data_IF_372446460988
#
_entry.id   IF_372446460988
#
_cell.length_a   1.000
_cell.length_b   1.000
_cell.length_c   1.000
_cell.angle_alpha   90.00
_cell.angle_beta   90.00
_cell.angle_gamma   90.00
#
_symmetry.space_group_name_H-M   'P 1'
#
loop_
_entity.id
_entity.type
_entity.pdbx_description
1 polymer ?
#
# COMPACT_ATOMS: atom_id res chain seq x y z
N UNK A 1 -12.93 -40.81 -12.61
CA UNK A 1 -12.56 -41.39 -14.08
C UNK A 1 -11.35 -41.38 -14.33
N UNK A 2 -10.35 -41.63 -13.77
CA UNK A 2 -8.70 -42.02 -13.82
C UNK A 2 -8.50 -42.86 -12.93
N UNK A 3 -9.29 -43.38 -11.57
CA UNK A 3 -8.73 -44.72 -11.45
C UNK A 3 -9.02 -46.20 -11.94
N UNK A 4 -9.97 -46.01 -12.58
CA UNK A 4 -9.90 -47.10 -14.04
C UNK A 4 -8.99 -47.45 -14.65
N UNK A 5 -8.51 -46.21 -14.96
CA UNK A 5 -7.03 -46.29 -16.07
C UNK A 5 -5.76 -46.76 -15.03
N UNK A 6 -5.75 -46.61 -14.12
CA UNK A 6 -4.41 -47.16 -13.21
C UNK A 6 -4.73 -48.33 -13.31
N UNK A 7 -5.92 -49.15 -12.51
CA UNK A 7 -5.84 -50.51 -12.83
C UNK A 7 -5.24 -51.19 -14.01
N UNK A 8 -6.27 -50.89 -15.25
CA UNK A 8 -6.26 -50.90 -16.46
C UNK A 8 -4.00 -51.29 -16.82
N UNK A 9 -3.61 -50.34 -16.34
CA UNK A 9 -2.61 -49.86 -16.92
C UNK A 9 -1.47 -50.76 -15.68
N UNK A 10 -1.96 -51.28 -14.69
CA UNK A 10 -1.20 -52.24 -13.53
C UNK A 10 -1.01 -52.86 -13.84
N UNK A 11 -2.58 -54.17 -14.45
CA UNK A 11 -2.82 -55.26 -15.07
C UNK A 11 -1.85 -55.63 -16.45
N UNK A 12 -2.17 -54.30 -17.63
CA UNK A 12 -1.30 -54.36 -18.88
C UNK A 12 0.12 -54.44 -18.44
N UNK A 13 0.46 -53.86 -17.40
CA UNK A 13 2.16 -54.67 -17.01
C UNK A 13 2.45 -55.35 -16.60
N UNK A 14 1.43 -55.87 -15.95
CA UNK A 14 1.73 -57.04 -14.78
C UNK A 14 1.66 -58.35 -15.67
N UNK A 15 0.44 -58.20 -16.60
CA UNK A 15 0.46 -59.10 -18.08
C UNK A 15 1.75 -59.35 -19.17
N UNK A 16 1.74 -57.76 -19.04
CA UNK A 16 3.15 -58.08 -20.27
C UNK A 16 4.72 -58.73 -19.48
N UNK A 17 4.49 -58.58 -18.36
CA UNK A 17 6.05 -58.89 -17.83
C UNK A 17 5.98 -60.61 -17.62
N UNK A 18 4.49 -61.08 -16.79
CA UNK A 18 4.26 -62.35 -17.25
C UNK A 18 4.47 -63.09 -18.49
N UNK A 19 4.26 -62.34 -19.73
CA UNK A 19 4.17 -62.60 -20.87
C UNK A 19 5.53 -62.61 -21.43
N UNK A 20 6.09 -62.21 -21.31
CA UNK A 20 7.90 -61.97 -21.32
C UNK A 20 8.48 -63.32 -20.79
N UNK A 21 8.24 -63.19 -19.60
CA UNK A 21 8.79 -64.39 -18.63
C UNK A 21 8.03 -65.62 -19.31
N UNK A 22 7.05 -65.69 -19.66
CA UNK A 22 6.68 -67.30 -20.29
C UNK A 22 6.84 -67.73 -21.45
N UNK A 23 7.26 -66.36 -22.21
CA UNK A 23 7.79 -66.46 -24.08
C UNK A 23 9.08 -66.75 -23.76
N UNK A 24 10.00 -66.77 -22.20
CA UNK A 24 11.27 -66.76 -22.33
C UNK A 24 11.48 -68.10 -21.84
N UNK A 25 10.81 -68.69 -21.15
CA UNK A 25 10.10 -70.21 -20.93
C UNK A 25 10.29 -71.13 -22.14
N UNK A 26 9.60 -70.71 -23.00
CA UNK A 26 9.29 -71.55 -24.22
C UNK A 26 10.56 -71.57 -25.69
N UNK A 27 10.92 -70.82 -25.27
CA UNK A 27 12.15 -70.75 -26.31
C UNK A 27 13.49 -71.17 -25.58
N UNK A 28 13.42 -71.07 -24.43
CA UNK A 28 14.03 -71.96 -23.67
C UNK A 28 14.57 -73.64 -23.77
N UNK A 29 13.28 -73.56 -23.39
CA UNK A 29 12.51 -75.23 -24.21
C UNK A 29 12.85 -75.61 -25.45
N UNK A 30 13.20 -74.84 -26.60
CA UNK A 30 12.70 -75.37 -27.75
C UNK A 30 14.64 -75.61 -28.33
N UNK A 31 15.68 -75.17 -27.56
CA UNK A 31 16.75 -74.55 -27.85
C UNK A 31 17.79 -75.41 -26.78
N UNK A 32 17.74 -76.42 -25.90
CA UNK A 32 17.97 -77.09 -25.52
C UNK A 32 19.18 -76.50 -24.62
N UNK A 33 18.87 -75.18 -24.31
CA UNK A 33 19.97 -74.46 -23.60
C UNK A 33 20.25 -74.27 -22.26
N UNK A 34 19.67 -75.72 -21.75
CA UNK A 34 19.69 -75.57 -20.00
C UNK A 34 20.31 -77.00 -19.63
N UNK A 35 21.11 -76.65 -18.58
CA UNK A 35 22.13 -77.87 -18.38
C UNK A 35 22.03 -77.96 -16.69
N UNK A 36 21.54 -77.26 -16.07
CA UNK A 36 21.06 -76.94 -14.51
C UNK A 36 19.60 -76.71 -14.03
N UNK A 37 19.03 -77.59 -13.62
CA UNK A 37 17.56 -77.58 -13.39
C UNK A 37 17.37 -76.10 -11.99
N UNK A 38 18.25 -76.09 -10.82
CA UNK A 38 17.42 -76.33 -10.19
C UNK A 38 18.19 -74.19 -9.96
N UNK A 39 19.43 -74.09 -10.61
CA UNK A 39 19.95 -72.50 -10.63
C UNK A 39 19.26 -71.99 -11.48
N UNK A 40 18.52 -72.67 -12.92
CA UNK A 40 17.65 -72.14 -13.81
C UNK A 40 16.47 -71.16 -13.78
N UNK A 41 16.06 -71.86 -12.73
CA UNK A 41 14.72 -71.83 -11.94
C UNK A 41 14.50 -70.18 -11.12
N UNK A 42 15.20 -70.43 -10.04
CA UNK A 42 15.94 -69.77 -9.35
C UNK A 42 16.31 -68.29 -10.02
N UNK A 43 17.07 -67.96 -11.10
CA UNK A 43 17.48 -67.15 -11.85
C UNK A 43 16.52 -66.64 -12.39
N UNK A 44 15.53 -67.39 -13.10
CA UNK A 44 14.05 -67.11 -13.91
C UNK A 44 12.94 -66.16 -13.03
N UNK A 45 13.00 -67.19 -11.54
CA UNK A 45 11.94 -66.66 -11.17
C UNK A 45 12.92 -64.89 -10.09
N UNK A 46 13.93 -65.13 -9.93
CA UNK A 46 14.42 -63.79 -9.93
C UNK A 46 14.89 -62.71 -10.50
N UNK A 47 14.34 -63.19 -11.92
CA UNK A 47 14.48 -62.00 -12.81
C UNK A 47 12.82 -61.79 -13.15
N UNK A 48 11.88 -62.25 -12.83
CA UNK A 48 10.75 -62.28 -12.88
C UNK A 48 10.50 -60.92 -11.97
N UNK A 49 10.68 -61.46 -10.53
CA UNK A 49 10.91 -60.14 -8.95
C UNK A 49 11.29 -59.02 -9.74
N UNK A 50 12.33 -58.96 -10.44
CA UNK A 50 13.62 -57.79 -10.76
C UNK A 50 12.80 -57.04 -11.85
N UNK A 51 11.43 -57.93 -12.93
CA UNK A 51 10.97 -57.26 -13.60
C UNK A 51 9.68 -56.47 -12.96
N UNK A 52 8.71 -57.64 -12.36
CA UNK A 52 7.79 -56.91 -11.49
C UNK A 52 8.43 -55.51 -10.30
N UNK A 53 9.02 -55.59 -9.28
CA UNK A 53 9.66 -54.75 -9.63
C UNK A 53 10.06 -53.20 -10.03
N UNK A 54 10.96 -53.58 -10.81
CA UNK A 54 10.99 -52.61 -11.75
C UNK A 54 9.62 -51.73 -12.53
N UNK A 55 8.84 -52.64 -12.97
CA UNK A 55 7.41 -52.60 -13.48
C UNK A 55 6.53 -51.46 -12.06
N UNK A 56 6.65 -51.84 -11.04
CA UNK A 56 6.31 -51.32 -9.61
C UNK A 56 6.66 -49.57 -9.70
N UNK A 57 8.00 -49.80 -9.76
CA UNK A 57 8.67 -47.88 -9.56
C UNK A 57 8.19 -47.02 -10.93
N UNK A 58 8.35 -47.89 -12.27
CA UNK A 58 7.63 -46.94 -13.59
C UNK A 58 6.42 -46.64 -12.97
N UNK A 59 5.48 -47.53 -12.37
CA UNK A 59 4.08 -47.17 -12.08
C UNK A 59 3.85 -46.19 -11.29
N UNK A 60 4.22 -46.05 -10.12
CA UNK A 60 4.66 -44.88 -8.97
C UNK A 60 5.44 -43.83 -9.29
N UNK A 61 6.06 -43.93 -9.94
CA UNK A 61 6.69 -42.18 -10.71
C UNK A 61 5.70 -41.86 -11.89
N UNK A 62 5.02 -42.89 -12.50
CA UNK A 62 3.88 -42.03 -13.21
C UNK A 62 2.74 -41.42 -12.64
N UNK A 63 2.45 -42.36 -11.10
CA UNK A 63 1.50 -41.92 -10.58
C UNK A 63 1.65 -40.61 -10.13
N UNK A 64 2.88 -40.22 -9.06
CA UNK A 64 3.66 -39.11 -8.98
C UNK A 64 3.64 -38.01 -9.90
N UNK A 65 3.85 -38.33 -11.26
CA UNK A 65 3.63 -37.22 -12.23
C UNK A 65 2.39 -36.78 -12.50
N UNK A 66 1.69 -37.50 -12.45
CA UNK A 66 -0.17 -37.12 -12.78
C UNK A 66 -0.25 -36.41 -11.08
N UNK A 67 -0.23 -36.46 -10.71
CA UNK A 67 -0.19 -36.02 -8.87
C UNK A 67 0.32 -34.95 -8.82
N UNK A 68 1.62 -34.47 -9.36
CA UNK A 68 2.19 -33.27 -9.35
C UNK A 68 1.69 -32.38 -10.29
N UNK A 69 0.78 -32.70 -11.39
CA UNK A 69 0.41 -32.35 -12.49
C UNK A 69 -1.25 -31.69 -11.93
N UNK A 70 -1.65 -31.98 -11.48
CA UNK A 70 -3.01 -31.64 -10.89
C UNK A 70 -2.87 -31.01 -9.60
N UNK A 71 -2.03 -31.19 -8.92
CA UNK A 71 -1.44 -30.46 -7.98
C UNK A 71 -1.41 -28.52 -8.33
N UNK A 72 -0.29 -28.61 -9.32
CA UNK A 72 0.29 -27.45 -10.13
C UNK A 72 -1.27 -27.01 -10.92
N UNK A 73 -2.36 -27.50 -11.59
CA UNK A 73 -3.76 -26.87 -12.36
C UNK A 73 -4.27 -26.53 -10.57
N UNK A 74 -4.42 -27.18 -9.63
CA UNK A 74 -4.97 -26.78 -8.23
C UNK A 74 -4.51 -25.27 -7.90
N UNK A 75 -3.14 -25.70 -7.44
CA UNK A 75 -2.63 -24.44 -7.48
C UNK A 75 -2.37 -22.98 -8.63
N UNK A 76 -2.88 -22.63 -9.35
CA UNK A 76 -2.90 -22.18 -10.50
C UNK A 76 -4.22 -21.69 -10.53
N UNK A 77 -5.02 -22.78 -10.58
CA UNK A 77 -6.20 -21.88 -10.31
C UNK A 77 -6.98 -21.33 -9.13
N UNK A 78 -6.16 -21.52 -7.80
CA UNK A 78 -6.44 -21.45 -6.48
C UNK A 78 -5.55 -19.96 -6.44
N UNK A 79 -4.72 -19.49 -7.49
CA UNK A 79 -3.78 -18.41 -7.36
C UNK A 79 -4.19 -17.40 -8.22
N UNK A 80 -5.14 -18.20 -9.01
CA UNK A 80 -6.07 -17.09 -10.14
C UNK A 80 -7.24 -16.35 -9.29
N UNK A 81 -8.07 -17.55 -8.57
CA UNK A 81 -9.01 -16.90 -7.33
C UNK A 81 -8.30 -15.95 -6.50
N UNK A 82 -7.15 -16.27 -6.07
CA UNK A 82 -7.18 -15.40 -4.91
C UNK A 82 -6.56 -13.74 -5.43
N UNK A 83 -5.67 -13.57 -6.85
CA UNK A 83 -5.46 -12.93 -7.25
C UNK A 83 -7.01 -11.50 -7.81
N UNK A 84 -7.96 -12.80 -8.83
CA UNK A 84 -9.46 -11.86 -8.57
C UNK A 84 -9.82 -11.67 -7.72
N UNK A 85 -9.43 -12.35 -6.31
CA UNK A 85 -10.34 -11.66 -5.16
C UNK A 85 -9.50 -10.49 -4.14
N UNK A 86 -8.17 -10.63 -4.44
CA UNK A 86 -7.32 -9.54 -3.90
C UNK A 86 -7.77 -8.11 -5.28
N UNK A 87 -8.00 -8.04 -6.56
CA UNK A 87 -8.29 -7.10 -7.25
C UNK A 87 -9.64 -6.54 -7.02
N UNK A 88 -10.61 -7.21 -6.51
CA UNK A 88 -12.17 -6.96 -5.97
C UNK A 88 -12.33 -6.36 -4.70
N UNK A 89 -11.23 -7.05 -3.82
CA UNK A 89 -10.98 -5.95 -2.71
C UNK A 89 -10.55 -4.69 -2.71
N UNK A 90 -9.47 -4.09 -3.52
CA UNK A 90 -8.91 -2.93 -3.98
C UNK A 90 -10.02 -1.96 -4.43
N UNK A 91 -11.03 -2.88 -5.67
CA UNK A 91 -11.99 -2.24 -6.08
C UNK A 91 -12.89 -1.08 -4.76
N UNK A 92 -13.55 -2.71 -4.56
CA UNK A 92 -14.10 -2.14 -3.15
C UNK A 92 -13.68 -1.06 -2.24
N UNK A 93 -12.06 -0.98 -1.31
CA UNK A 93 -11.93 -0.24 -0.96
C UNK A 93 -11.55 1.39 -2.05
N UNK A 94 -11.29 1.01 -2.90
CA UNK A 94 -11.72 2.17 -4.04
C UNK A 94 -12.79 3.33 -3.53
N UNK A 95 -14.02 2.72 -3.71
CA UNK A 95 -15.14 3.07 -3.92
C UNK A 95 -15.60 3.36 -2.20
N UNK A 96 -15.16 2.81 -1.56
CA UNK A 96 -15.35 3.20 0.26
C UNK A 96 -14.77 4.20 0.44
N UNK A 97 -13.52 4.75 -0.28
CA UNK A 97 -12.52 5.87 0.31
C UNK A 97 -12.65 7.32 -0.36
N UNK A 98 -13.69 6.88 -1.66
CA UNK A 98 -14.19 7.70 -2.44
C UNK A 98 -15.42 8.12 -1.61
N UNK A 99 -15.96 7.50 -1.50
CA UNK A 99 -17.85 7.74 -0.38
C UNK A 99 -16.99 8.26 0.45
N UNK A 100 -16.16 7.66 1.48
CA UNK A 100 -15.84 8.23 2.80
C UNK A 100 -14.93 9.94 2.07
N UNK A 101 -14.59 10.48 1.15
CA UNK A 101 -14.11 11.62 0.76
C UNK A 101 -15.09 12.73 0.12
N UNK A 102 -15.82 12.12 -0.19
CA UNK A 102 -17.76 12.88 -0.85
C UNK A 102 -18.51 13.00 0.75
N UNK A 103 -18.19 12.16 1.64
CA UNK A 103 -19.50 12.02 2.25
C UNK A 103 -19.38 13.81 2.99
N UNK A 104 -20.44 13.94 3.98
CA UNK A 104 -21.09 15.00 4.46
C UNK A 104 -19.63 16.03 5.62
N UNK A 105 -19.60 14.58 6.56
CA UNK A 105 -18.56 14.84 7.72
C UNK A 105 -17.22 15.49 6.99
N UNK A 106 -16.78 14.68 5.54
CA UNK A 106 -15.24 15.08 5.13
C UNK A 106 -15.13 16.46 4.29
N UNK A 107 -16.53 16.44 4.18
CA UNK A 107 -16.73 18.10 3.06
C UNK A 107 -16.84 18.97 4.59
N UNK A 108 -17.20 18.96 5.36
CA UNK A 108 -16.79 19.75 6.97
C UNK A 108 -15.37 19.68 7.17
N UNK A 109 -14.96 18.33 7.36
CA UNK A 109 -13.53 18.37 7.68
C UNK A 109 -12.16 19.39 6.18
N UNK A 110 -12.90 18.89 5.30
CA UNK A 110 -11.98 19.92 4.24
C UNK A 110 -12.58 21.25 4.63
N UNK A 111 -13.93 21.71 4.48
CA UNK A 111 -14.02 22.96 4.79
C UNK A 111 -13.52 23.94 5.78
N UNK A 112 -13.34 23.53 7.25
CA UNK A 112 -12.74 23.75 8.24
C UNK A 112 -11.48 23.96 8.13
N UNK A 113 -10.69 23.07 7.44
CA UNK A 113 -9.48 22.66 7.40
C UNK A 113 -8.73 24.14 6.11
N UNK A 114 -9.57 24.18 5.34
CA UNK A 114 -9.82 25.12 4.45
C UNK A 114 -9.69 27.06 4.88
N UNK A 115 -10.61 26.87 5.95
CA UNK A 115 -10.68 28.15 6.73
C UNK A 115 -9.00 28.12 7.80
N UNK A 116 -8.79 27.42 8.23
CA UNK A 116 -7.93 27.60 9.26
C UNK A 116 -7.08 27.47 8.14
N UNK A 117 -6.27 27.11 6.95
CA UNK A 117 -5.04 27.17 6.24
C UNK A 117 -5.07 28.84 5.49
N UNK A 118 -6.24 29.10 4.72
CA UNK A 118 -6.31 30.46 4.44
C UNK A 118 -6.22 31.75 5.47
N UNK A 119 -6.06 31.07 6.58
CA UNK A 119 -6.10 32.29 7.89
C UNK A 119 -4.37 32.39 8.17
N UNK A 120 -3.81 31.32 7.77
CA UNK A 120 -2.20 30.68 8.34
C UNK A 120 -1.62 31.68 6.95
N UNK A 121 -2.52 31.68 5.81
CA UNK A 121 -1.92 32.46 4.65
C UNK A 121 -1.86 34.14 4.54
N UNK A 122 -3.07 34.37 5.22
CA UNK A 122 -3.06 35.78 5.16
C UNK A 122 -2.47 36.74 5.96
N UNK A 123 -2.16 35.72 7.62
CA UNK A 123 -1.62 36.37 8.53
C UNK A 123 -0.81 35.16 8.96
N UNK A 124 0.74 36.28 9.35
CA UNK A 124 2.08 35.35 9.45
C UNK A 124 1.74 35.20 10.91
N UNK A 125 1.55 35.86 11.59
CA UNK A 125 0.86 35.63 12.79
C UNK A 125 0.35 34.94 13.46
N UNK A 126 -1.26 34.76 12.93
CA UNK A 126 -2.13 33.44 13.07
C UNK A 126 -0.98 32.43 12.56
N UNK A 127 -0.55 32.24 11.46
CA UNK A 127 0.23 30.89 11.21
C UNK A 127 1.19 30.70 12.12
N UNK A 128 2.24 31.50 12.39
CA UNK A 128 2.95 30.91 13.88
C UNK A 128 2.16 30.38 14.89
N UNK A 129 1.05 30.84 15.31
CA UNK A 129 0.35 30.62 16.53
C UNK A 129 -0.04 28.93 15.96
N UNK A 130 -1.37 28.79 14.97
CA UNK A 130 -1.15 27.52 14.27
C UNK A 130 -0.22 26.92 14.31
N UNK A 131 0.74 26.85 13.41
CA UNK A 131 1.99 26.11 13.67
C UNK A 131 2.51 25.68 15.21
N UNK A 132 2.92 26.59 16.09
CA UNK A 132 3.26 26.29 17.59
C UNK A 132 2.02 25.25 18.21
N UNK A 133 0.97 24.97 17.80
CA UNK A 133 -0.15 24.49 17.68
C UNK A 133 0.20 22.68 17.93
N UNK A 134 0.78 22.74 16.63
CA UNK A 134 1.15 21.14 16.40
C UNK A 134 2.26 20.55 17.32
N UNK A 135 3.15 21.10 18.06
CA UNK A 135 4.10 20.92 18.92
C UNK A 135 3.52 20.82 20.37
N UNK A 136 3.74 20.04 21.10
CA UNK A 136 3.38 19.66 22.75
C UNK A 136 4.07 20.98 23.33
N UNK A 137 4.92 21.57 23.40
CA UNK A 137 5.55 22.81 24.04
C UNK A 137 5.65 23.88 23.17
N UNK A 138 6.26 25.01 24.06
CA UNK A 138 6.53 26.43 23.31
C UNK A 138 5.37 26.76 22.25
N UNK A 139 4.36 26.25 22.79
CA UNK A 139 2.78 26.31 21.98
C UNK A 139 2.51 28.08 22.40
N UNK A 140 2.35 28.79 21.30
CA UNK A 140 1.66 30.34 21.07
C UNK A 140 0.46 30.33 21.72
N UNK A 141 -0.14 32.01 22.26
CA UNK A 141 -1.44 32.19 23.06
C UNK A 141 -1.95 32.69 21.44
N UNK A 142 -3.42 32.89 21.28
CA UNK A 142 -4.15 32.83 20.24
C UNK A 142 -4.76 34.28 21.29
N UNK A 143 -4.68 35.48 20.43
CA UNK A 143 -4.79 36.80 20.90
C UNK A 143 -6.19 37.50 20.13
N UNK A 144 -6.71 38.55 20.52
CA UNK A 144 -7.64 39.43 19.60
C UNK A 144 -7.03 39.72 19.21
N UNK A 145 -5.74 40.62 19.11
CA UNK A 145 -5.21 41.20 17.99
C UNK A 145 -5.10 40.27 16.86
N UNK A 146 -4.26 39.33 16.91
CA UNK A 146 -4.42 37.95 15.92
C UNK A 146 -5.64 37.46 15.10
N UNK A 147 -6.78 37.78 15.85
CA UNK A 147 -8.44 37.39 15.66
C UNK A 147 -8.54 38.51 14.90
N UNK A 148 -8.66 39.49 14.96
CA UNK A 148 -8.71 41.09 14.17
C UNK A 148 -8.32 40.88 12.86
N UNK A 149 -7.14 40.19 12.20
CA UNK A 149 -6.34 40.06 11.10
C UNK A 149 -7.27 38.97 10.32
N UNK A 150 -7.75 37.92 10.87
CA UNK A 150 -8.75 37.09 10.40
C UNK A 150 -10.22 37.20 9.82
N UNK A 151 -10.06 37.99 8.41
CA UNK A 151 -11.69 38.30 7.99
C UNK A 151 -12.63 36.86 8.03
N UNK A 152 -12.32 35.82 7.52
CA UNK A 152 -13.05 34.72 7.74
C UNK A 152 -13.36 34.12 8.77
N UNK A 153 -12.97 34.95 9.64
CA UNK A 153 -13.55 34.88 11.23
C UNK A 153 -14.81 36.20 11.84
N UNK A 154 -15.07 36.70 10.76
CA UNK A 154 -15.52 38.08 11.24
C UNK A 154 -16.79 37.89 12.14
N UNK A 155 -17.49 37.21 11.01
CA UNK A 155 -18.67 36.81 12.18
C UNK A 155 -18.83 36.20 13.83
N UNK A 156 -18.06 35.33 13.97
CA UNK A 156 -17.79 34.53 15.18
C UNK A 156 -17.08 35.60 16.23
N UNK A 157 -16.05 36.25 15.64
CA UNK A 157 -15.64 37.37 16.22
C UNK A 157 -16.76 38.61 16.42
N UNK A 158 -17.71 38.79 15.91
CA UNK A 158 -18.47 39.75 16.00
C UNK A 158 -19.87 39.20 17.18
N UNK A 159 -19.55 37.99 17.70
CA UNK A 159 -20.34 37.44 18.58
C UNK A 159 -19.50 37.41 20.50
N UNK A 160 -18.59 36.90 20.14
CA UNK A 160 -17.29 37.55 21.41
C UNK A 160 -16.18 36.66 20.75
N UNK A 161 -14.98 36.94 21.58
CA UNK A 161 -13.56 36.40 21.60
C UNK A 161 -13.47 34.92 21.99
N UNK A 162 -14.62 34.61 23.20
CA UNK A 162 -14.18 33.38 23.36
C UNK A 162 -15.18 32.58 22.50
N UNK A 163 -16.15 32.29 21.37
CA UNK A 163 -16.88 32.06 20.51
C UNK A 163 -15.81 31.88 19.33
N UNK A 164 -14.99 32.88 19.32
CA UNK A 164 -14.19 32.84 18.09
C UNK A 164 -13.03 32.02 18.52
N UNK A 165 -12.43 31.90 19.88
CA UNK A 165 -11.36 30.52 19.62
C UNK A 165 -12.53 29.32 20.04
N UNK A 166 -13.04 28.77 20.30
CA UNK A 166 -13.84 28.07 20.16
C UNK A 166 -14.08 27.39 19.01
N UNK A 167 -14.72 28.36 18.11
CA UNK A 167 -14.58 27.88 16.65
C UNK A 167 -13.19 27.50 15.85
N UNK A 168 -12.40 28.48 16.23
CA UNK A 168 -10.76 28.00 15.70
C UNK A 168 -10.65 26.70 16.25
N UNK A 169 -10.30 26.63 17.44
CA UNK A 169 -9.99 25.08 18.16
C UNK A 169 -10.51 24.17 17.14
N UNK A 170 -12.19 24.03 16.97
CA UNK A 170 -12.97 23.56 16.42
C UNK A 170 -12.32 23.10 14.94
N UNK A 171 -11.69 24.41 13.99
CA UNK A 171 -11.89 24.20 12.77
C UNK A 171 -10.34 23.21 12.83
N UNK A 172 -9.16 24.03 13.81
CA UNK A 172 -7.98 23.43 13.97
C UNK A 172 -8.46 21.90 13.69
N UNK A 173 -8.75 20.98 14.69
CA UNK A 173 -8.69 19.85 14.97
C UNK A 173 -9.45 19.04 13.58
N UNK A 174 -10.11 19.62 13.07
CA UNK A 174 -10.69 19.42 11.80
C UNK A 174 -9.11 19.21 10.74
N UNK A 175 -8.44 20.58 10.37
CA UNK A 175 -7.12 20.46 9.83
C UNK A 175 -6.25 18.97 10.15
N UNK A 176 -6.08 18.83 11.85
CA UNK A 176 -5.52 17.94 12.30
C UNK A 176 -5.94 16.22 11.43
N UNK A 177 -7.53 16.22 11.51
CA UNK A 177 -7.81 14.66 10.76
C UNK A 177 -7.71 14.78 9.61
N UNK A 178 -7.33 16.16 8.55
CA UNK A 178 -7.17 16.04 7.10
C UNK A 178 -5.76 15.67 7.00
N UNK A 179 -4.60 16.07 7.61
CA UNK A 179 -3.83 16.26 8.04
C UNK A 179 -3.21 14.31 8.07
N UNK A 180 -3.57 14.04 9.09
CA UNK A 180 -3.84 12.30 9.50
C UNK A 180 -4.56 11.56 8.46
N UNK A 181 -5.26 11.93 7.75
CA UNK A 181 -6.35 10.97 6.54
C UNK A 181 -5.23 11.02 5.59
N UNK A 182 -4.52 12.08 5.03
CA UNK A 182 -3.28 11.88 4.09
C UNK A 182 -2.16 11.41 4.60
N UNK A 183 -1.85 11.12 5.92
CA UNK A 183 -0.25 10.52 6.35
C UNK A 183 -1.07 8.84 6.60
N UNK A 184 -2.41 8.26 6.62
CA UNK A 184 -2.03 7.29 6.84
C UNK A 184 -2.70 6.63 5.20
N UNK A 185 -3.20 7.51 4.21
CA UNK A 185 -3.64 7.40 2.59
C UNK A 185 -2.15 6.93 2.37
N UNK A 186 -0.71 8.47 2.15
CA UNK A 186 0.50 7.90 1.44
C UNK A 186 1.23 6.72 2.17
N UNK A 187 0.90 6.34 3.44
CA UNK A 187 1.75 4.91 3.54
C UNK A 187 1.65 4.04 3.53
N UNK A 188 0.20 3.42 3.07
CA UNK A 188 -0.24 2.25 2.25
C UNK A 188 0.39 2.29 1.25
N UNK A 189 1.32 0.91 1.26
CA UNK A 189 1.76 0.61 -0.29
C UNK A 189 1.12 0.19 -1.54
N UNK A 190 -0.11 -0.35 -0.64
CA UNK A 190 -1.19 -1.27 -1.72
C UNK A 190 -1.85 0.41 -2.57
N UNK A 191 -2.17 1.41 -1.51
CA UNK A 191 -2.45 2.45 -1.65
C UNK A 191 -2.70 3.29 -2.98
N UNK A 192 -1.20 3.21 -3.45
CA UNK A 192 -0.94 4.03 -4.61
C UNK A 192 -1.70 4.08 -5.84
N UNK A 193 -2.31 2.93 -6.52
CA UNK A 193 -2.98 3.14 -7.40
C UNK A 193 -4.46 3.42 -7.13
N UNK A 194 -5.00 3.10 -5.36
CA UNK A 194 -6.27 3.85 -5.11
C UNK A 194 -5.82 5.09 -5.35
N UNK A 195 -4.74 6.00 -4.63
CA UNK A 195 -4.77 7.59 -4.42
C UNK A 195 -4.87 8.13 -6.22
N UNK A 196 -4.26 7.23 -7.08
CA UNK A 196 -4.24 7.74 -8.42
C UNK A 196 -5.21 8.04 -9.05
N UNK A 197 -6.64 6.49 -8.34
CA UNK A 197 -7.93 6.67 -9.18
C UNK A 197 -8.81 8.08 -8.33
N UNK A 198 -8.34 8.19 -7.06
CA UNK A 198 -9.22 8.98 -6.73
C UNK A 198 -8.41 10.38 -6.70
N UNK A 199 -8.81 11.44 -7.37
CA UNK A 199 -7.52 12.64 -7.70
C UNK A 199 -7.33 13.45 -6.56
N UNK A 200 -8.90 13.13 -5.55
CA UNK A 200 -8.76 14.16 -4.24
C UNK A 200 -8.32 15.78 -4.71
N UNK A 201 -8.65 16.08 -5.89
CA UNK A 201 -8.18 17.40 -6.34
C UNK A 201 -6.64 17.72 -5.75
N UNK A 202 -5.65 16.81 -5.36
CA UNK A 202 -4.30 17.04 -5.24
C UNK A 202 -3.95 18.38 -5.42
N UNK A 203 -3.64 18.87 -6.91
CA UNK A 203 -3.45 20.34 -7.20
C UNK A 203 -4.03 21.64 -6.45
N UNK A 204 -5.35 21.44 -5.41
CA UNK A 204 -5.48 22.13 -5.21
C UNK A 204 -4.83 22.07 -3.40
N UNK A 205 -4.64 21.08 -2.91
CA UNK A 205 -4.15 20.64 -1.65
C UNK A 205 -2.39 20.75 -1.72
N UNK A 206 -1.86 20.30 -2.55
CA UNK A 206 -0.07 20.85 -2.87
C UNK A 206 0.17 21.72 -2.19
N UNK A 207 -0.23 23.48 -2.94
CA UNK A 207 0.57 24.39 -2.33
C UNK A 207 0.51 24.65 -0.63
N UNK A 208 -0.57 24.52 -0.34
CA UNK A 208 -1.21 24.48 1.06
C UNK A 208 -0.55 23.60 1.97
N UNK A 209 -0.50 21.68 1.21
CA UNK A 209 0.60 21.08 2.07
C UNK A 209 2.22 21.12 2.46
N UNK A 210 2.56 21.98 1.21
CA UNK A 210 3.65 22.40 1.48
C UNK A 210 4.00 23.79 2.08
N UNK A 211 3.11 24.68 2.05
CA UNK A 211 3.14 25.80 3.19
C UNK A 211 3.24 25.54 4.16
N UNK A 212 1.88 24.37 4.82
CA UNK A 212 2.33 23.73 6.79
C UNK A 212 3.58 22.83 6.81
N UNK A 213 4.22 22.19 6.01
CA UNK A 213 4.92 21.50 6.28
C UNK A 213 6.41 22.29 6.09
N UNK A 214 6.89 23.18 5.13
CA UNK A 214 8.04 23.82 5.32
C UNK A 214 8.07 24.56 6.98
N UNK A 215 6.58 25.46 6.99
CA UNK A 215 6.87 26.05 8.12
C UNK A 215 7.17 24.91 9.56
N UNK A 216 5.98 23.90 9.75
CA UNK A 216 6.23 23.17 10.21
C UNK A 216 7.92 22.81 10.98
N UNK A 217 8.62 22.40 9.59
CA UNK A 217 10.45 22.35 9.60
C UNK A 217 10.93 23.66 9.93
N UNK A 218 10.65 25.02 9.62
CA UNK A 218 11.35 25.75 10.08
C UNK A 218 11.06 26.23 11.15
N UNK A 219 9.63 26.40 11.87
CA UNK A 219 9.69 26.31 13.29
C UNK A 219 10.31 25.52 14.42
N UNK A 220 10.32 24.08 14.00
CA UNK A 220 11.41 22.87 14.52
C UNK A 220 12.49 23.25 14.71
N UNK A 221 13.31 23.81 13.62
CA UNK A 221 14.91 23.89 13.39
C UNK A 221 14.83 25.05 13.95
N UNK A 222 14.60 26.09 14.23
CA UNK A 222 14.58 27.36 14.73
C UNK A 222 15.34 27.56 16.10
N UNK A 223 16.77 27.74 16.43
CA UNK A 223 17.62 27.61 17.33
C UNK A 223 16.74 28.14 18.84
N UNK A 224 15.83 28.93 19.10
CA UNK A 224 14.85 29.17 20.14
C UNK A 224 13.93 27.80 20.34
N UNK A 225 13.93 26.82 19.66
CA UNK A 225 13.15 26.31 20.08
C UNK A 225 13.75 24.81 19.96
N UNK A 226 14.49 24.26 20.87
CA UNK A 226 15.33 23.51 21.48
C UNK A 226 14.47 22.75 22.04
N UNK A 227 13.33 22.85 23.04
CA UNK A 227 12.94 22.23 23.73
C UNK A 227 11.59 21.71 23.38
N UNK A 228 11.22 22.27 21.40
CA UNK A 228 10.51 21.17 20.63
C UNK A 228 10.87 19.72 20.62
N UNK A 229 12.15 20.45 19.76
CA UNK A 229 13.21 18.76 19.06
C UNK A 229 13.35 17.64 20.49
N UNK A 230 13.25 18.29 21.76
CA UNK A 230 13.34 17.54 23.02
C UNK A 230 12.55 16.07 23.26
N UNK A 231 11.09 17.01 22.94
CA UNK A 231 10.13 16.44 23.46
C UNK A 231 8.97 15.84 22.34
N UNK A 232 9.42 16.63 21.29
CA UNK A 232 8.61 16.39 19.66
C UNK A 232 9.33 15.53 18.71
N UNK A 233 8.69 14.61 18.44
CA UNK A 233 9.24 14.18 16.66
C UNK A 233 9.43 15.34 15.57
N UNK A 234 10.32 14.99 14.68
CA UNK A 234 10.79 15.81 13.44
C UNK A 234 9.21 15.78 12.64
N UNK A 235 8.43 16.99 12.48
CA UNK A 235 7.42 16.72 11.47
C UNK A 235 7.33 15.91 10.45
N UNK A 236 6.47 15.21 10.05
CA UNK A 236 6.16 14.34 9.10
C UNK A 236 5.26 14.64 8.00
N UNK A 237 5.10 15.25 7.83
CA UNK A 237 4.28 15.85 6.75
C UNK A 237 4.48 16.46 5.57
N UNK A 238 6.02 16.81 5.72
CA UNK A 238 6.72 16.90 4.29
C UNK A 238 6.98 15.73 3.46
N UNK A 239 7.33 14.97 4.80
CA UNK A 239 8.04 13.53 3.76
C UNK A 239 6.30 12.79 3.19
N UNK A 240 5.11 13.12 3.70
CA UNK A 240 4.12 12.73 3.18
C UNK A 240 3.45 13.46 1.64
N UNK A 241 4.04 14.93 1.87
CA UNK A 241 3.68 15.93 0.50
C UNK A 241 5.00 14.97 -0.15
N UNK A 242 5.90 14.55 -0.36
CA UNK A 242 6.71 13.88 -1.40
C UNK A 242 6.52 12.75 -1.85
N UNK A 243 5.72 12.18 -1.10
CA UNK A 243 5.16 10.94 -1.35
C UNK A 243 3.76 10.56 -2.17
N UNK A 244 3.05 12.01 -1.72
CA UNK A 244 2.05 12.56 -2.95
C UNK A 244 2.44 13.21 -4.32
N UNK A 245 3.35 13.92 -4.01
CA UNK A 245 4.29 14.49 -5.46
C UNK A 245 4.28 13.25 -6.39
N UNK A 246 5.33 12.10 -5.43
CA UNK A 246 5.34 11.35 -6.51
C UNK A 246 4.17 10.50 -7.17
N UNK A 247 3.21 10.14 -6.49
CA UNK A 247 2.17 9.54 -6.70
C UNK A 247 1.72 10.14 -7.90
N UNK A 248 1.28 11.79 -7.55
CA UNK A 248 0.51 12.16 -8.80
C UNK A 248 1.44 12.98 -9.94
N UNK A 249 2.92 12.67 -9.89
CA UNK A 249 3.40 12.68 -10.78
C UNK A 249 4.26 14.22 -11.03
N UNK A 250 4.16 14.84 -9.89
CA UNK A 250 4.80 15.86 -9.39
C UNK A 250 6.25 16.06 -9.15
N UNK A 251 7.16 16.83 -9.92
CA UNK A 251 8.42 17.13 -9.74
C UNK A 251 9.02 17.57 -8.90
N UNK A 252 9.96 16.53 -8.12
CA UNK A 252 9.97 17.52 -6.96
C UNK A 252 11.16 18.50 -6.81
N UNK A 253 11.10 18.95 -5.66
CA UNK A 253 11.78 20.47 -5.29
C UNK A 253 13.30 20.63 -5.38
N UNK A 254 13.93 21.00 -5.45
CA UNK A 254 15.54 20.59 -4.96
C UNK A 254 15.67 21.39 -3.99
N UNK A 255 15.47 22.60 -3.49
CA UNK A 255 15.47 23.62 -2.42
C UNK A 255 14.53 24.04 -1.84
N UNK A 256 14.64 24.65 -0.43
CA UNK A 256 13.68 25.30 0.05
C UNK A 256 13.17 26.33 -0.62
N UNK A 257 14.33 26.94 -1.48
CA UNK A 257 13.64 28.28 -2.31
C UNK A 257 12.36 28.13 -3.33
N UNK A 258 12.98 27.04 -3.61
CA UNK A 258 11.74 26.73 -4.98
C UNK A 258 10.96 26.31 -4.41
N UNK A 259 10.21 25.42 -3.08
CA UNK A 259 9.04 25.66 -2.66
C UNK A 259 8.22 26.66 -2.11
N UNK A 260 9.14 27.63 -1.70
CA UNK A 260 8.69 28.58 -1.60
C UNK A 260 8.39 30.16 -2.19
N UNK A 261 9.18 30.11 -3.21
CA UNK A 261 8.71 30.25 -5.23
C UNK A 261 7.64 29.74 -5.69
N UNK A 262 7.19 28.46 -5.75
CA UNK A 262 6.17 27.56 -6.07
C UNK A 262 4.56 28.21 -5.34
N UNK A 263 4.95 28.01 -3.55
CA UNK A 263 4.14 28.38 -2.97
C UNK A 263 3.45 29.93 -3.32
N UNK A 264 4.73 31.15 -3.19
CA UNK A 264 3.82 32.39 -3.30
C UNK A 264 4.06 32.98 -4.66
N UNK A 265 4.14 31.68 -5.87
CA UNK A 265 3.78 31.88 -7.55
C UNK A 265 2.40 31.53 -7.65
N UNK A 266 1.88 30.85 -6.81
CA UNK A 266 0.74 29.90 -6.83
C UNK A 266 -0.24 30.43 -7.31
N UNK A 267 -1.44 30.79 -8.41
CA UNK A 267 -2.23 31.15 -8.35
C UNK A 267 -3.18 31.37 -7.05
N UNK A 268 -3.51 30.37 -6.83
CA UNK A 268 -4.32 29.76 -5.82
C UNK A 268 -4.03 30.52 -4.71
N UNK A 269 -3.20 30.45 -4.25
CA UNK A 269 -2.43 31.01 -2.83
C UNK A 269 -2.45 32.52 -3.27
N UNK A 270 -2.03 33.31 -3.72
CA UNK A 270 -2.42 34.29 -4.37
C UNK A 270 -3.52 34.83 -4.28
N UNK A 271 -4.50 34.52 -4.82
CA UNK A 271 -6.29 34.41 -4.76
C UNK A 271 -6.72 34.31 -3.33
N UNK A 272 -5.66 33.91 -2.24
CA UNK A 272 -6.27 34.26 -0.95
C UNK A 272 -5.69 35.13 -0.32
N UNK A 273 -4.79 36.02 -0.84
CA UNK A 273 -4.52 37.39 -0.21
C UNK A 273 -2.71 37.08 0.90
N UNK A 274 -2.50 36.46 0.39
CA UNK A 274 -1.11 35.95 0.93
C UNK A 274 -0.72 37.02 1.76
N UNK A 275 0.05 37.04 3.20
CA UNK A 275 1.01 37.97 3.96
C UNK A 275 2.22 38.15 2.96
N UNK A 276 2.59 39.48 3.17
CA UNK A 276 3.84 39.95 2.53
C UNK A 276 5.40 39.74 3.33
N UNK A 277 4.87 39.29 4.30
CA UNK A 277 5.60 38.68 5.46
C UNK A 277 6.37 37.45 5.39
N UNK A 278 5.58 37.02 4.22
CA UNK A 278 6.24 35.34 3.81
C UNK A 278 7.03 35.98 2.66
N UNK A 279 7.11 37.02 1.98
CA UNK A 279 8.55 36.95 0.81
C UNK A 279 9.54 37.24 1.29
N UNK A 280 10.33 36.96 3.03
CA UNK A 280 11.35 36.90 3.62
C UNK A 280 11.81 35.49 3.38
N UNK A 281 11.16 34.11 2.94
CA UNK A 281 11.65 33.17 2.35
C UNK A 281 12.12 32.71 1.06
N UNK A 282 12.16 33.65 0.23
CA UNK A 282 12.56 33.63 -0.80
C UNK A 282 14.09 34.58 -1.01
N UNK A 283 14.14 35.46 0.10
CA UNK A 283 15.47 36.86 0.14
C UNK A 283 16.44 35.63 0.14
#
# INVERSE_FOLDING_TARGET
MKSKNYKKLIYSVTLFIIGIWFGAWFIADYRDLTHQPVGDVFDSLSALFGGLAFGGVILTIKMQLDELEETREELAKTAEANYAMANESKEKAILELYQTYCSENFQTIKTSSFKIIISAIQSKSYSDFMISRFFVVSTKKLTEDIAKELPIYKDELAISFDDFVGKEQFDRFRLDELINFFILLSNKKSSKDVIKNCDFFYDWWRPLFWFISELQIEHYNESENENIRKYSKPPYLRNVVLLLDNIYEHKPFQTQKEIWQYILSHPKVQSYNIDKKYNEYIK
#
